data_IF_027208447978
#
_entry.id   IF_027208447978
#
_cell.length_a   1.000
_cell.length_b   1.000
_cell.length_c   1.000
_cell.angle_alpha   90.00
_cell.angle_beta   90.00
_cell.angle_gamma   90.00
#
_symmetry.space_group_name_H-M   'P 1'
#
loop_
_entity.id
_entity.type
_entity.pdbx_description
1 polymer ?
#
# COMPACT_ATOMS: atom_id res chain seq x y z
N UNK A 1 -45.82 -5.67 -17.66
CA UNK A 1 -44.80 -4.68 -16.98
C UNK A 1 -43.99 -6.00 -15.89
N UNK A 2 -42.71 -6.32 -16.63
CA UNK A 2 -42.00 -7.30 -15.33
C UNK A 2 -40.94 -5.65 -15.04
N UNK A 3 -41.39 -6.11 -13.76
CA UNK A 3 -40.27 -5.34 -12.67
C UNK A 3 -38.82 -5.99 -12.95
N UNK A 4 -38.01 -4.95 -13.14
CA UNK A 4 -36.92 -5.57 -13.09
C UNK A 4 -36.47 -5.57 -11.56
N UNK A 5 -36.31 -6.94 -11.55
CA UNK A 5 -35.22 -6.97 -9.79
C UNK A 5 -34.41 -6.73 -10.06
N UNK A 6 -33.88 -5.35 -9.51
CA UNK A 6 -32.48 -5.12 -9.45
C UNK A 6 -31.58 -6.21 -8.66
N UNK A 7 -31.00 -6.80 -8.60
CA UNK A 7 -30.05 -7.77 -8.24
C UNK A 7 -29.23 -7.10 -7.36
N UNK A 8 -29.75 -6.56 -6.42
CA UNK A 8 -28.75 -5.84 -5.58
C UNK A 8 -27.37 -7.06 -4.92
N UNK A 9 -26.43 -6.99 -5.43
CA UNK A 9 -24.99 -7.83 -5.48
C UNK A 9 -24.38 -7.22 -4.21
N UNK A 10 -25.26 -7.42 -2.58
CA UNK A 10 -24.24 -7.09 -1.52
C UNK A 10 -22.96 -8.16 -1.28
N UNK A 11 -21.66 -7.36 -1.44
CA UNK A 11 -20.55 -7.33 -1.42
C UNK A 11 -20.26 -7.55 0.47
N UNK A 12 -20.24 -9.09 0.52
CA UNK A 12 -19.80 -9.40 1.83
C UNK A 12 -18.42 -7.89 2.35
N UNK A 13 -18.61 -7.42 3.43
CA UNK A 13 -17.51 -6.58 3.43
C UNK A 13 -16.48 -7.34 4.52
N UNK A 14 -16.92 -8.59 4.51
CA UNK A 14 -15.45 -9.80 5.41
C UNK A 14 -14.83 -9.44 4.08
N UNK A 15 -15.14 -9.78 3.36
CA UNK A 15 -14.20 -9.92 1.67
C UNK A 15 -13.25 -9.11 1.42
N UNK A 16 -13.99 -7.54 1.82
CA UNK A 16 -13.29 -6.42 1.56
C UNK A 16 -12.28 -6.61 2.06
N UNK A 17 -12.09 -6.60 3.78
CA UNK A 17 -11.25 -6.42 4.84
C UNK A 17 -10.13 -7.30 4.83
N UNK A 18 -10.29 -7.91 3.99
CA UNK A 18 -8.96 -9.79 3.59
C UNK A 18 -8.53 -8.75 2.56
N UNK A 19 -8.95 -8.65 1.08
CA UNK A 19 -9.00 -7.89 0.02
C UNK A 19 -7.54 -7.39 -0.15
N UNK A 20 -7.61 -6.06 1.37
CA UNK A 20 -6.94 -4.88 1.10
C UNK A 20 -5.19 -5.43 1.20
N UNK A 21 -4.87 -6.31 1.77
CA UNK A 21 -3.87 -7.19 2.05
C UNK A 21 -3.23 -7.83 0.73
N UNK A 22 -4.30 -8.40 -0.04
CA UNK A 22 -3.81 -8.49 -1.31
C UNK A 22 -4.02 -7.84 -2.38
N UNK A 23 -4.22 -6.31 -2.43
CA UNK A 23 -4.15 -5.15 -2.88
C UNK A 23 -2.70 -4.65 -2.58
N UNK A 24 -2.22 -4.31 -1.76
CA UNK A 24 -1.43 -3.97 -1.24
C UNK A 24 0.07 -4.80 -1.64
N UNK A 25 0.30 -6.30 -1.61
CA UNK A 25 0.87 -6.40 -1.87
C UNK A 25 0.76 -6.90 -3.59
N UNK A 26 -0.13 -6.96 -4.48
CA UNK A 26 -0.22 -6.89 -5.80
C UNK A 26 0.65 -5.16 -6.00
N UNK A 27 0.48 -4.37 -5.31
CA UNK A 27 0.59 -2.58 -5.68
C UNK A 27 2.56 -2.94 -5.35
N UNK A 28 2.32 -3.14 -4.01
CA UNK A 28 4.07 -2.87 -3.56
C UNK A 28 4.56 -3.99 -4.54
N UNK A 29 4.47 -5.25 -4.80
CA UNK A 29 5.11 -5.84 -5.74
C UNK A 29 5.69 -5.90 -6.96
N UNK A 30 4.66 -4.34 -7.64
CA UNK A 30 5.34 -3.88 -8.88
C UNK A 30 6.41 -3.13 -8.51
N UNK A 31 6.49 -2.32 -7.19
CA UNK A 31 7.34 -1.28 -6.54
C UNK A 31 9.20 -2.31 -6.76
N UNK A 32 8.50 -3.61 -6.12
CA UNK A 32 9.53 -4.13 -5.59
C UNK A 32 10.54 -4.57 -6.78
N UNK A 33 10.06 -4.73 -7.97
CA UNK A 33 10.41 -5.41 -9.19
C UNK A 33 10.85 -4.54 -10.11
N UNK A 34 10.05 -3.01 -10.42
CA UNK A 34 10.53 -1.95 -10.86
C UNK A 34 11.72 -1.57 -10.29
N UNK A 35 11.50 -1.14 -9.04
CA UNK A 35 12.52 -0.04 -8.36
C UNK A 35 14.61 0.26 -9.03
N UNK A 36 14.62 -1.03 -9.01
CA UNK A 36 16.28 -1.08 -8.85
C UNK A 36 16.00 -0.41 -10.81
N UNK A 37 15.40 -1.09 -12.08
CA UNK A 37 16.06 -0.64 -12.92
C UNK A 37 15.18 1.28 -13.14
N UNK A 38 14.43 1.22 -12.62
CA UNK A 38 13.74 2.83 -12.72
C UNK A 38 15.11 3.80 -12.00
N UNK A 39 15.60 3.41 -10.56
CA UNK A 39 16.82 4.01 -10.18
C UNK A 39 18.08 4.02 -11.31
N UNK A 40 18.26 3.18 -11.76
CA UNK A 40 19.26 3.21 -12.82
C UNK A 40 18.96 4.14 -14.24
N UNK A 41 17.96 4.07 -14.55
CA UNK A 41 17.67 4.76 -15.59
C UNK A 41 17.50 6.27 -15.10
N UNK A 42 17.20 6.68 -13.78
CA UNK A 42 17.09 7.92 -13.74
C UNK A 42 18.32 8.79 -12.33
N UNK A 43 19.88 7.92 -12.15
CA UNK A 43 20.56 8.51 -11.95
C UNK A 43 21.76 9.15 -12.07
N UNK A 44 21.09 10.05 -13.46
CA UNK A 44 21.83 11.44 -13.64
C UNK A 44 20.28 12.86 -13.31
N UNK A 45 19.62 12.34 -12.26
CA UNK A 45 18.29 13.12 -11.99
C UNK A 45 18.96 14.05 -10.64
N UNK A 46 19.50 15.32 -10.43
CA UNK A 46 19.78 15.25 -8.80
C UNK A 46 18.75 15.40 -8.08
N UNK A 47 17.54 15.42 -8.19
CA UNK A 47 16.03 15.39 -7.65
C UNK A 47 15.80 14.04 -6.78
N UNK A 48 16.30 12.82 -7.68
CA UNK A 48 16.30 11.74 -7.32
C UNK A 48 17.20 10.78 -6.44
N UNK A 49 18.60 11.39 -6.91
CA UNK A 49 19.59 11.24 -6.36
C UNK A 49 20.05 11.74 -4.73
N UNK A 50 19.12 13.14 -4.57
CA UNK A 50 19.02 13.46 -3.47
C UNK A 50 17.42 12.60 -2.24
N UNK A 51 16.75 12.39 -2.83
CA UNK A 51 15.34 12.08 -2.18
C UNK A 51 15.85 10.50 -2.24
N UNK A 52 16.83 9.61 -2.96
CA UNK A 52 17.06 8.00 -2.85
C UNK A 52 18.66 7.96 -1.85
N UNK A 53 19.04 8.96 -1.53
CA UNK A 53 20.52 9.19 -1.13
C UNK A 53 20.19 7.90 0.22
N UNK A 54 18.88 7.65 1.04
CA UNK A 54 19.07 6.53 2.69
C UNK A 54 18.86 5.55 1.95
N UNK A 55 18.47 5.09 0.22
CA UNK A 55 18.42 4.07 0.07
C UNK A 55 19.55 3.08 0.10
N UNK A 56 19.45 1.88 -0.16
CA UNK A 56 20.67 0.45 -0.44
C UNK A 56 21.30 0.88 -1.72
N UNK A 57 22.93 0.54 -1.73
CA UNK A 57 23.70 0.70 -3.14
C UNK A 57 22.75 -0.23 -4.64
N UNK A 58 22.76 -0.25 -5.11
CA UNK A 58 22.22 -0.50 -6.79
C UNK A 58 21.97 -2.09 -6.50
N UNK A 59 23.04 -3.12 -6.21
CA UNK A 59 22.48 -3.94 -6.16
C UNK A 59 22.23 -4.62 -4.52
N UNK A 60 21.44 -3.96 -3.37
CA UNK A 60 20.92 -4.34 -2.37
C UNK A 60 19.15 -3.53 -2.75
N UNK A 61 19.23 -2.73 -3.10
CA UNK A 61 17.85 -2.23 -3.32
C UNK A 61 16.84 -2.58 -3.37
N UNK A 62 16.50 -3.87 -4.06
CA UNK A 62 15.42 -4.50 -4.20
C UNK A 62 15.09 -5.10 -3.63
N UNK A 63 16.18 -5.68 -2.44
CA UNK A 63 16.49 -6.74 -1.08
C UNK A 63 15.58 -6.06 -0.47
N UNK A 64 16.42 -4.51 -0.28
CA UNK A 64 15.77 -3.49 1.33
C UNK A 64 14.43 -3.36 0.70
N UNK A 65 13.79 -2.92 -0.30
CA UNK A 65 12.51 -2.98 -0.63
C UNK A 65 11.92 -4.03 -0.42
N UNK A 66 12.26 -5.36 -0.47
CA UNK A 66 11.17 -6.79 -0.90
C UNK A 66 11.02 -6.30 1.02
N UNK A 67 11.72 -6.54 2.05
CA UNK A 67 12.02 -6.66 3.66
C UNK A 67 11.26 -5.58 3.60
N UNK A 68 11.34 -4.23 3.74
CA UNK A 68 10.58 -3.11 3.97
C UNK A 68 8.97 -3.52 3.64
N UNK A 69 8.88 -4.03 2.31
CA UNK A 69 7.52 -4.65 2.04
C UNK A 69 6.55 -5.38 2.94
N UNK A 70 7.83 -6.34 2.62
CA UNK A 70 7.11 -7.87 3.99
C UNK A 70 6.51 -7.34 5.52
N UNK A 71 7.81 -6.56 6.08
CA UNK A 71 7.32 -5.74 7.18
C UNK A 71 6.45 -5.30 7.44
N UNK A 72 6.14 -4.15 6.48
CA UNK A 72 4.64 -3.07 6.26
C UNK A 72 3.33 -4.28 6.05
N UNK A 73 3.29 -5.61 5.02
CA UNK A 73 2.42 -6.11 4.77
C UNK A 73 1.82 -7.42 6.39
N UNK A 74 3.02 -8.27 6.65
CA UNK A 74 2.92 -8.12 8.35
C UNK A 74 2.07 -7.15 8.89
N UNK A 75 2.55 -6.16 9.21
CA UNK A 75 1.91 -5.40 10.15
C UNK A 75 0.56 -4.74 9.48
N UNK A 76 -0.04 -4.87 8.31
CA UNK A 76 -1.39 -4.77 7.69
C UNK A 76 -2.07 -6.32 8.35
N UNK A 77 -1.57 -7.01 7.76
CA UNK A 77 -2.14 -8.49 8.03
C UNK A 77 -2.39 -8.55 9.45
N UNK A 78 -1.79 -8.11 10.34
CA UNK A 78 -2.38 -7.65 12.00
C UNK A 78 -3.27 -6.88 12.60
N UNK A 79 -3.54 -5.54 11.52
CA UNK A 79 -4.07 -4.87 11.40
C UNK A 79 -5.57 -5.03 10.84
N UNK A 80 -5.44 -5.64 9.73
CA UNK A 80 -6.61 -6.26 9.03
C UNK A 80 -7.20 -7.44 9.83
N UNK A 81 -6.66 -8.08 10.18
CA UNK A 81 -7.42 -9.34 11.26
C UNK A 81 -8.01 -9.20 12.61
N UNK A 82 -7.09 -7.68 13.13
CA UNK A 82 -8.21 -6.89 14.65
C UNK A 82 -8.78 -6.34 13.98
N UNK A 83 -8.98 -5.77 12.75
CA UNK A 83 -10.36 -5.14 12.11
C UNK A 83 -11.91 -6.60 11.74
N UNK A 84 -10.81 -6.98 11.06
CA UNK A 84 -12.23 -8.01 10.94
C UNK A 84 -12.59 -8.87 12.56
N UNK A 85 -11.73 -9.28 13.11
CA UNK A 85 -12.56 -9.43 14.87
C UNK A 85 -13.42 -8.44 15.01
N UNK A 86 -13.17 -7.00 15.31
CA UNK A 86 -13.68 -6.13 15.83
C UNK A 86 -15.31 -5.49 14.94
N UNK A 87 -15.14 -6.10 13.99
CA UNK A 87 -16.25 -5.71 12.71
C UNK A 87 -17.31 -6.79 13.34
N UNK A 88 -16.79 -8.39 13.36
CA UNK A 88 -17.29 -9.67 13.75
C UNK A 88 -18.31 -9.55 14.94
N UNK A 89 -17.26 -8.74 16.13
CA UNK A 89 -17.87 -8.59 17.14
C UNK A 89 -18.88 -6.97 17.90
N UNK A 90 -18.40 -6.27 17.03
CA UNK A 90 -18.96 -5.07 17.22
C UNK A 90 -19.80 -4.37 15.96
N UNK A 91 -19.65 -5.04 14.95
CA UNK A 91 -20.42 -4.31 13.95
C UNK A 91 -19.54 -3.07 13.50
N UNK A 92 -18.87 -2.52 13.60
CA UNK A 92 -17.81 -1.83 13.54
C UNK A 92 -16.66 -1.97 12.83
N UNK A 93 -15.94 -1.12 11.60
CA UNK A 93 -14.42 -0.84 11.43
C UNK A 93 -13.80 -0.36 12.41
N UNK A 94 -12.69 -0.96 12.40
CA UNK A 94 -11.51 -0.49 12.70
C UNK A 94 -10.92 0.78 12.23
N UNK A 95 -10.28 1.68 13.30
CA UNK A 95 -10.46 3.29 13.13
C UNK A 95 -8.90 3.24 12.33
N UNK A 96 -8.19 2.63 12.60
CA UNK A 96 -7.09 2.21 12.20
C UNK A 96 -6.72 1.73 11.06
N UNK A 97 -7.49 0.41 10.97
CA UNK A 97 -8.13 0.30 9.24
C UNK A 97 -8.56 1.07 8.27
N UNK A 98 -9.54 1.44 8.80
CA UNK A 98 -10.35 2.65 7.98
C UNK A 98 -8.90 4.13 7.80
N UNK A 99 -8.34 3.93 8.65
CA UNK A 99 -7.26 5.27 8.01
C UNK A 99 -6.04 4.24 7.14
N UNK A 100 -5.83 3.26 7.09
CA UNK A 100 -4.88 3.05 6.56
C UNK A 100 -5.81 2.77 4.70
N UNK A 101 -6.75 2.38 4.63
CA UNK A 101 -7.41 2.35 3.50
C UNK A 101 -7.34 4.09 2.74
N UNK A 102 -7.78 4.85 3.67
CA UNK A 102 -7.59 6.47 2.68
C UNK A 102 -5.88 6.54 2.64
N UNK A 103 -4.98 5.83 3.46
CA UNK A 103 -3.37 5.98 3.45
C UNK A 103 -3.22 5.54 2.25
N UNK A 104 -3.94 4.27 1.43
CA UNK A 104 -3.92 3.49 0.50
C UNK A 104 -4.53 4.61 -0.88
N UNK A 105 -5.15 5.01 -0.76
CA UNK A 105 -5.98 5.88 -1.71
C UNK A 105 -4.27 7.19 -2.10
N UNK A 106 -4.64 7.41 -0.85
CA UNK A 106 -3.50 9.03 -1.24
C UNK A 106 -2.28 8.29 -1.57
N UNK A 107 -1.74 7.28 -1.73
CA UNK A 107 -0.66 6.39 -1.97
C UNK A 107 -0.67 6.18 -3.52
N UNK A 108 -1.39 5.71 -3.78
CA UNK A 108 -1.42 5.69 -5.44
C UNK A 108 -2.26 6.87 -6.07
N UNK A 109 -2.14 7.95 -5.46
CA UNK A 109 -2.04 9.17 -5.88
C UNK A 109 -0.97 10.04 -5.97
N UNK A 110 0.00 9.72 -5.07
CA UNK A 110 1.46 9.96 -5.18
C UNK A 110 2.08 9.50 -6.47
N UNK A 111 1.62 8.02 -6.68
CA UNK A 111 2.09 7.56 -7.50
C UNK A 111 1.81 8.15 -9.33
N UNK A 112 0.78 8.50 -9.03
CA UNK A 112 -0.17 9.51 -10.29
C UNK A 112 0.88 10.65 -10.22
N UNK A 113 0.87 11.47 -9.55
CA UNK A 113 1.43 12.47 -9.19
C UNK A 113 2.77 12.50 -9.85
N UNK A 114 3.49 11.94 -9.11
CA UNK A 114 4.70 11.67 -9.79
C UNK A 114 5.18 11.21 -10.95
N UNK A 115 4.22 10.30 -11.98
CA UNK A 115 4.14 9.92 -12.70
C UNK A 115 4.17 11.02 -13.92
N UNK A 116 2.97 12.27 -13.23
CA UNK A 116 2.80 13.35 -14.50
C UNK A 116 4.09 14.27 -14.24
N UNK A 117 4.30 14.35 -13.06
CA UNK A 117 5.73 15.50 -12.70
C UNK A 117 6.71 14.66 -13.75
N UNK A 118 7.17 13.81 -13.15
CA UNK A 118 8.12 12.93 -14.32
C UNK A 118 8.28 12.68 -15.55
N UNK A 119 6.83 12.89 -16.41
CA UNK A 119 6.72 12.13 -17.89
C UNK A 119 7.22 10.86 -18.00
N UNK A 120 6.96 10.20 -17.00
CA UNK A 120 7.88 8.81 -17.47
C UNK A 120 7.14 8.19 -16.59
N UNK A 121 7.42 5.92 -16.94
CA UNK A 121 6.64 5.04 -15.76
C UNK A 121 7.78 5.38 -14.45
N UNK A 122 6.93 5.63 -13.58
CA UNK A 122 7.03 5.54 -12.10
C UNK A 122 7.12 3.53 -11.27
N UNK A 123 7.65 3.59 -10.52
CA UNK A 123 6.96 2.08 -10.01
C UNK A 123 5.90 2.01 -9.33
N UNK A 124 4.61 1.31 -9.44
CA UNK A 124 4.19 1.50 -8.77
C UNK A 124 2.51 1.99 -9.70
N UNK A 125 3.15 2.95 -10.22
CA UNK A 125 1.91 3.62 -10.87
C UNK A 125 0.91 2.92 -12.06
N UNK A 126 1.13 2.07 -12.52
CA UNK A 126 -0.15 0.89 -12.89
C UNK A 126 -0.84 0.22 -12.60
N UNK A 127 -0.57 -0.48 -11.23
CA UNK A 127 -1.23 -1.15 -9.93
C UNK A 127 -1.42 -0.43 -9.52
N UNK A 128 -1.05 1.42 -8.97
CA UNK A 128 -1.94 2.37 -8.51
C UNK A 128 -3.15 2.87 -9.04
N UNK A 129 -2.90 2.92 -10.22
CA UNK A 129 -4.53 3.33 -10.99
C UNK A 129 -5.26 2.34 -11.09
N UNK A 130 -5.04 0.44 -11.35
CA UNK A 130 -5.70 -0.08 -11.63
C UNK A 130 -6.57 -1.23 -10.95
N UNK A 131 -5.35 -0.99 -9.73
CA UNK A 131 -5.44 -1.72 -8.64
C UNK A 131 -6.09 -1.03 -7.31
N UNK A 132 -4.98 -0.47 -6.58
CA UNK A 132 -5.15 0.08 -5.41
C UNK A 132 -6.38 1.19 -5.22
N UNK A 133 -6.14 2.10 -6.20
CA UNK A 133 -7.01 3.37 -6.04
C UNK A 133 -8.65 2.83 -5.91
N UNK A 134 -8.76 2.01 -7.45
CA UNK A 134 -10.22 1.55 -7.75
C UNK A 134 -10.92 0.74 -6.04
N UNK A 135 -9.63 -0.24 -6.04
CA UNK A 135 -10.16 -1.25 -4.13
C UNK A 135 -10.40 -0.26 -3.43
N UNK A 136 -9.54 0.11 -2.75
CA UNK A 136 -9.42 0.95 -1.52
C UNK A 136 -10.52 2.08 -1.55
N UNK A 137 -11.00 3.15 -2.76
CA UNK A 137 -12.07 3.63 -3.00
C UNK A 137 -13.44 3.09 -2.88
N UNK A 138 -13.33 1.84 -3.58
CA UNK A 138 -15.00 1.12 -3.64
C UNK A 138 -14.77 0.38 -2.02
N UNK A 139 -13.70 0.07 -1.10
CA UNK A 139 -14.14 -0.39 0.43
C UNK A 139 -14.19 0.75 0.98
N UNK A 140 -13.67 1.76 1.01
CA UNK A 140 -14.06 3.38 1.81
C UNK A 140 -15.62 3.24 1.07
N UNK A 141 -16.19 3.33 0.06
CA UNK A 141 -17.61 3.85 -0.17
C UNK A 141 -18.24 2.24 0.82
N UNK A 142 -18.10 1.56 0.30
CA UNK A 142 -18.86 0.28 0.76
C UNK A 142 -19.54 -0.18 2.66
N UNK A 143 -17.76 0.49 2.96
CA UNK A 143 -17.84 0.73 4.67
C UNK A 143 -18.89 1.89 5.24
N UNK A 144 -19.13 2.69 4.64
CA UNK A 144 -19.49 4.05 4.57
C UNK A 144 -21.23 4.11 4.52
N UNK A 145 -21.27 3.32 3.17
CA UNK A 145 -22.26 3.42 2.88
C UNK A 145 -23.55 2.48 4.07
N UNK A 146 -22.74 1.38 4.02
CA UNK A 146 -23.19 0.14 5.20
C UNK A 146 -23.42 0.68 6.80
N UNK A 147 -22.54 2.22 6.80
CA UNK A 147 -23.10 2.35 8.06
C UNK A 147 -21.86 1.64 9.17
N UNK A 148 -21.23 0.95 8.83
CA UNK A 148 -20.08 0.60 9.86
C UNK A 148 -18.80 1.29 9.91
N UNK A 149 -18.41 2.23 9.24
CA UNK A 149 -17.66 3.28 9.89
C UNK A 149 -18.35 4.84 9.17
N UNK A 150 -18.18 5.89 9.69
CA UNK A 150 -18.69 7.09 9.34
C UNK A 150 -17.17 8.20 9.06
N UNK A 151 -17.69 9.31 8.38
CA UNK A 151 -16.93 10.45 8.43
C UNK A 151 -15.40 10.58 9.30
N UNK A 152 -16.23 10.55 10.53
CA UNK A 152 -15.29 10.85 11.51
C UNK A 152 -13.81 9.49 11.88
N UNK A 153 -14.50 7.78 11.47
CA UNK A 153 -13.62 6.86 11.70
C UNK A 153 -12.68 7.09 10.35
N UNK A 154 -12.92 7.41 9.14
CA UNK A 154 -11.34 7.61 8.39
C UNK A 154 -10.78 9.22 8.53
N UNK A 155 -11.29 9.96 9.02
CA UNK A 155 -10.60 11.19 9.51
C UNK A 155 -9.58 10.95 10.59
N UNK A 156 -10.43 10.41 11.56
CA UNK A 156 -9.52 10.00 13.00
C UNK A 156 -8.72 8.64 12.49
N UNK A 157 -9.02 7.93 12.18
CA UNK A 157 -8.23 6.95 11.63
C UNK A 157 -6.89 7.04 11.09
N UNK A 158 -6.92 8.27 9.87
CA UNK A 158 -5.80 8.79 9.32
C UNK A 158 -5.02 9.64 9.94
N UNK A 159 -5.24 9.79 10.79
CA UNK A 159 -4.37 10.79 11.70
C UNK A 159 -3.27 10.05 12.46
N UNK A 160 -3.86 8.76 12.80
CA UNK A 160 -3.71 7.86 13.56
C UNK A 160 -2.64 6.86 12.70
N UNK A 161 -3.41 6.48 11.28
CA UNK A 161 -2.48 5.36 10.61
C UNK A 161 -0.96 6.54 10.00
N UNK A 162 -1.14 7.48 9.27
CA UNK A 162 -0.36 7.93 8.70
C UNK A 162 1.07 7.96 9.64
N UNK A 163 1.37 8.61 11.12
CA UNK A 163 2.66 8.15 11.83
C UNK A 163 3.01 6.03 11.86
N UNK A 164 1.79 5.67 12.08
CA UNK A 164 2.25 4.69 11.96
C UNK A 164 2.65 3.68 10.70
N UNK A 165 1.67 4.13 9.47
CA UNK A 165 2.85 3.63 8.25
C UNK A 165 3.97 4.26 8.23
N UNK A 166 4.31 5.25 8.32
CA UNK A 166 5.60 6.18 8.34
C UNK A 166 7.05 5.48 8.88
N UNK A 167 6.57 5.06 10.53
CA UNK A 167 7.04 4.65 10.95
C UNK A 167 7.35 3.09 10.48
N UNK A 168 6.66 2.08 10.00
CA UNK A 168 6.77 1.17 9.69
C UNK A 168 7.39 1.11 8.52
N UNK A 169 7.32 2.01 7.64
CA UNK A 169 7.86 1.94 6.00
C UNK A 169 9.13 2.78 6.26
N UNK A 170 9.68 3.66 7.01
CA UNK A 170 11.19 4.14 7.39
C UNK A 170 11.32 2.87 8.07
N UNK A 171 11.38 2.18 9.56
CA UNK A 171 11.66 0.96 10.23
C UNK A 171 12.42 -0.02 9.37
N UNK A 172 10.87 -0.35 8.02
CA UNK A 172 11.60 -1.70 7.33
C UNK A 172 12.49 -1.11 6.73
N UNK A 173 12.68 -0.04 5.69
CA UNK A 173 13.54 0.54 5.05
C UNK A 173 14.98 0.56 5.45
N UNK A 174 15.20 0.74 6.69
CA UNK A 174 16.35 0.71 7.73
C UNK A 174 16.65 -0.62 8.04
N UNK A 175 15.48 -1.20 8.39
CA UNK A 175 16.21 -3.19 8.64
C UNK A 175 16.29 -3.42 6.97
N UNK A 176 15.71 -3.30 6.38
CA UNK A 176 15.99 -3.72 4.93
C UNK A 176 17.53 -3.77 4.39
N UNK A 177 17.88 -2.32 4.69
CA UNK A 177 19.51 -1.76 4.14
C UNK A 177 20.36 -2.28 4.77
N UNK A 178 20.22 -2.24 6.16
CA UNK A 178 21.21 -3.27 6.71
C UNK A 178 21.18 -4.82 6.91
N UNK A 179 19.63 -5.31 6.36
CA UNK A 179 20.03 -7.57 6.23
C UNK A 179 20.31 -7.51 4.77
N UNK A 180 19.60 -6.63 3.41
CA UNK A 180 19.70 -7.25 2.01
C UNK A 180 20.88 -7.47 1.46
N UNK A 181 22.23 -7.07 2.47
CA UNK A 181 23.57 -7.42 2.20
C UNK A 181 23.66 -8.85 2.87
N UNK A 182 23.37 -9.47 4.15
CA UNK A 182 23.32 -10.32 4.65
C UNK A 182 22.86 -11.52 4.19
N UNK A 183 21.33 -11.31 3.73
CA UNK A 183 20.91 -12.76 3.09
C UNK A 183 21.32 -12.99 1.93
N UNK A 184 22.30 -12.39 1.46
CA UNK A 184 22.93 -12.76 0.06
C UNK A 184 21.79 -12.60 -1.40
N UNK A 185 21.09 -11.45 -1.43
CA UNK A 185 20.27 -11.10 -2.43
C UNK A 185 21.83 -10.71 -3.56
N UNK A 186 22.46 -11.40 -3.51
CA UNK A 186 23.71 -11.08 -4.42
C UNK A 186 23.23 -12.22 -5.79
N UNK A 187 23.43 -11.22 -6.41
CA UNK A 187 23.96 -12.20 -8.43
C UNK A 187 24.51 -12.73 -8.36
N UNK A 188 23.94 -13.65 -9.19
CA UNK A 188 24.89 -15.19 -9.71
C UNK A 188 25.48 -14.58 -10.72
N UNK A 189 26.92 -14.86 -10.13
CA UNK A 189 28.38 -14.46 -10.93
C UNK A 189 27.67 -15.28 -12.40
N UNK A 190 27.95 -13.86 -13.35
CA UNK A 190 27.83 -14.09 -14.75
C UNK A 190 29.35 -15.05 -14.79
#
# INVERSE_FOLDING_TARGET
MAFLETVTVSVDLTILIWLIPVVFFIHDGEEVLMVRRWLRRHQSQPSIVKATRFLASDKYVTGQFAIAIFLLGVSLLIVTYTAAVQYHSQGRLSGLYAGILVALVIDGLKHIGMWIRLKHYTPGVITAVVVEIPVASYAIYCFYSSGVANFQTFIWGFIIALPFVWFVVVGGLIVGKVMAPRIGFRKPSQ
#
